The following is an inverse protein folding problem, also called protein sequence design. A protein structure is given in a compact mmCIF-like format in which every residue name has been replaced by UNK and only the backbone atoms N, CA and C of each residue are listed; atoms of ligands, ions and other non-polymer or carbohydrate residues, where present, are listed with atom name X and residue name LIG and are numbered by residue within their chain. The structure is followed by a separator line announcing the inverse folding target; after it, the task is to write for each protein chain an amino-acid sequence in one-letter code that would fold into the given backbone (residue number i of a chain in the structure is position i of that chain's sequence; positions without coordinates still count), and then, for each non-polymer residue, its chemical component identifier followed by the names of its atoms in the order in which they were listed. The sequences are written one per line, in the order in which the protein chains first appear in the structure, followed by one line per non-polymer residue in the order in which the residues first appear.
data_IF_237564138533
#
_entry.id   IF_237564138533
#
_cell.length_a   1.000
_cell.length_b   1.000
_cell.length_c   1.000
_cell.angle_alpha   90.00
_cell.angle_beta   90.00
_cell.angle_gamma   90.00
#
_symmetry.space_group_name_H-M   'P 1'
#
loop_
_entity.id
_entity.type
_entity.pdbx_description
1 polymer ?
#
# COMPACT_ATOMS: atom_id res chain seq x y z
N UNK A 1 8.42 3.45 -6.94
CA UNK A 1 9.00 3.86 -8.41
C UNK A 1 8.80 4.55 -9.57
N UNK A 2 8.82 4.97 -10.10
CA UNK A 2 8.20 6.33 -11.17
C UNK A 2 8.05 4.67 -12.75
N UNK A 3 6.82 4.82 -13.06
CA UNK A 3 6.33 4.12 -14.57
C UNK A 3 6.20 5.19 -15.55
N UNK A 4 6.44 4.69 -16.85
CA UNK A 4 6.26 5.33 -17.87
C UNK A 4 5.55 4.65 -18.92
N UNK A 5 3.92 4.59 -19.30
CA UNK A 5 3.39 3.60 -20.40
C UNK A 5 4.24 3.99 -21.84
N UNK A 6 4.39 5.17 -21.80
CA UNK A 6 4.58 4.91 -23.15
C UNK A 6 6.14 4.99 -23.69
N UNK A 7 7.44 4.43 -22.39
CA UNK A 7 8.56 3.52 -22.98
C UNK A 7 8.10 2.13 -23.68
N UNK A 8 9.13 1.58 -23.78
CA UNK A 8 9.60 0.07 -24.78
C UNK A 8 8.88 -0.64 -23.29
N UNK A 9 8.14 -2.19 -23.61
CA UNK A 9 7.78 -2.41 -21.90
C UNK A 9 9.09 -2.38 -20.86
N UNK A 10 10.14 -3.07 -21.32
CA UNK A 10 10.98 -3.09 -20.22
C UNK A 10 11.95 -2.10 -19.86
N UNK A 11 11.57 -1.00 -20.19
CA UNK A 11 11.90 0.19 -20.05
C UNK A 11 10.66 1.48 -19.04
N UNK A 12 9.63 0.20 -18.82
CA UNK A 12 8.62 1.40 -18.24
C UNK A 12 8.85 1.62 -16.47
N UNK A 13 9.37 1.36 -16.08
CA UNK A 13 9.86 1.26 -14.86
C UNK A 13 11.08 1.99 -14.95
N UNK A 14 11.23 3.07 -14.77
CA UNK A 14 12.40 4.48 -14.57
C UNK A 14 13.40 4.27 -13.89
N UNK A 15 14.33 3.38 -14.11
CA UNK A 15 15.34 3.17 -13.14
C UNK A 15 16.28 4.97 -12.70
N UNK A 16 16.15 5.97 -13.15
CA UNK A 16 16.90 7.53 -12.54
C UNK A 16 15.86 8.23 -12.85
N UNK A 17 14.52 8.03 -12.11
CA UNK A 17 13.80 9.25 -12.46
C UNK A 17 14.04 10.72 -11.48
N UNK A 18 13.72 11.90 -11.83
CA UNK A 18 13.36 12.90 -11.53
C UNK A 18 13.51 12.90 -10.14
N UNK A 19 14.26 13.58 -8.83
CA UNK A 19 13.42 13.62 -7.73
C UNK A 19 11.96 14.08 -7.66
N UNK A 20 11.38 13.53 -6.13
CA UNK A 20 9.98 13.55 -6.19
C UNK A 20 10.18 15.09 -5.21
N UNK A 21 9.24 15.85 -5.42
CA UNK A 21 9.35 16.98 -4.63
C UNK A 21 9.26 16.89 -3.10
N UNK A 22 9.72 17.29 -1.93
CA UNK A 22 9.84 16.41 -0.33
C UNK A 22 8.25 16.43 -0.40
N UNK A 23 7.21 17.58 -0.31
CA UNK A 23 5.64 18.17 0.22
C UNK A 23 4.91 16.45 0.19
N UNK A 24 5.30 16.25 -1.89
CA UNK A 24 4.49 14.90 -2.36
C UNK A 24 4.77 13.90 -2.02
N UNK A 25 6.38 13.78 -1.87
CA UNK A 25 6.41 12.70 -1.25
C UNK A 25 5.80 11.71 0.04
N UNK A 26 6.07 12.80 0.93
CA UNK A 26 5.45 12.63 2.61
C UNK A 26 3.99 12.77 2.10
N UNK A 27 3.45 12.89 1.31
CA UNK A 27 2.05 13.18 1.17
C UNK A 27 1.51 12.05 0.98
N UNK A 28 2.15 11.32 -0.42
CA UNK A 28 2.29 10.22 -1.11
C UNK A 28 2.51 8.97 -0.11
N UNK A 29 3.55 8.89 0.80
CA UNK A 29 3.90 8.33 2.08
C UNK A 29 2.55 7.89 3.11
N UNK A 30 2.36 9.01 3.46
CA UNK A 30 1.02 9.63 4.22
C UNK A 30 -0.41 8.65 4.09
N UNK A 31 -0.70 9.29 2.44
CA UNK A 31 -2.05 8.87 2.22
C UNK A 31 -1.88 6.99 2.04
N UNK A 32 -0.64 6.59 1.55
CA UNK A 32 -0.16 5.34 1.10
C UNK A 32 -0.73 4.22 2.83
N UNK A 33 -0.30 4.86 3.44
CA UNK A 33 -0.42 4.47 5.33
C UNK A 33 -1.97 4.52 5.64
N UNK A 34 -2.54 5.14 5.52
CA UNK A 34 -3.72 5.51 5.42
C UNK A 34 -4.50 4.34 4.94
N UNK A 35 -4.64 4.12 3.54
CA UNK A 35 -5.47 3.14 3.01
C UNK A 35 -4.66 1.91 3.28
N UNK A 36 -3.82 1.19 3.69
CA UNK A 36 -3.12 -0.01 4.42
C UNK A 36 -3.98 0.05 5.68
N UNK A 37 -4.22 1.26 6.75
CA UNK A 37 -4.87 0.43 8.03
C UNK A 37 -6.43 0.83 7.72
N UNK A 38 -6.75 1.38 7.04
CA UNK A 38 -8.09 1.89 6.51
C UNK A 38 -8.71 0.34 6.06
N UNK A 39 -7.96 -0.15 5.31
CA UNK A 39 -8.35 -1.30 4.69
C UNK A 39 -7.95 -2.96 5.45
N UNK A 40 -6.92 -2.23 6.36
CA UNK A 40 -6.45 -3.38 7.02
C UNK A 40 -5.26 -4.88 6.51
N UNK A 41 -4.47 -3.90 5.73
CA UNK A 41 -3.11 -4.55 4.97
C UNK A 41 -2.20 -4.15 5.88
N UNK A 42 -1.39 -5.33 5.75
CA UNK A 42 0.21 -5.66 6.13
C UNK A 42 1.03 -5.36 5.15
N UNK A 43 0.67 -5.87 4.45
CA UNK A 43 1.39 -5.78 2.96
C UNK A 43 0.55 -4.85 1.80
N UNK A 44 0.96 -4.15 0.98
CA UNK A 44 0.10 -3.76 0.03
C UNK A 44 1.37 -2.84 -0.88
N UNK A 45 0.83 -2.79 -2.19
CA UNK A 45 1.62 -1.60 -3.14
C UNK A 45 0.50 -0.31 -3.71
N UNK A 46 1.03 0.68 -3.66
CA UNK A 46 0.09 1.69 -3.83
C UNK A 46 0.58 2.25 -4.42
N UNK A 47 0.00 2.31 -5.86
CA UNK A 47 0.43 3.33 -6.73
C UNK A 47 -0.43 4.86 -7.21
N UNK A 48 0.35 5.91 -7.93
CA UNK A 48 -0.39 7.19 -7.81
C UNK A 48 -0.06 7.97 -9.17
N UNK A 49 -1.03 8.04 -10.18
CA UNK A 49 -0.78 9.11 -10.68
C UNK A 49 -0.83 10.77 -10.18
N UNK A 50 0.01 11.55 -10.34
CA UNK A 50 0.56 12.99 -10.07
C UNK A 50 0.05 13.77 -11.32
N UNK A 51 -1.09 14.68 -10.95
CA UNK A 51 -1.74 15.61 -11.86
C UNK A 51 -1.84 17.19 -11.17
N UNK A 52 -0.87 18.06 -11.81
CA UNK A 52 -0.88 19.28 -10.99
C UNK A 52 -0.04 19.18 -9.35
N UNK A 53 0.54 18.38 -9.02
CA UNK A 53 0.89 18.21 -7.72
C UNK A 53 0.18 17.44 -7.24
N UNK A 54 -0.60 17.36 -7.62
CA UNK A 54 -2.02 16.26 -6.82
C UNK A 54 -1.82 14.49 -7.25
N UNK A 55 -1.49 13.47 -6.03
CA UNK A 55 -1.66 12.63 -6.25
C UNK A 55 -2.83 11.97 -6.10
N UNK A 56 -3.13 10.92 -7.28
CA UNK A 56 -4.49 10.22 -7.39
C UNK A 56 -4.17 9.06 -7.08
N UNK A 57 -4.44 8.11 -5.97
CA UNK A 57 -4.36 6.48 -6.24
C UNK A 57 -5.01 6.06 -7.31
N UNK A 58 -4.56 5.17 -8.18
CA UNK A 58 -4.71 4.21 -9.22
C UNK A 58 -5.22 2.81 -8.77
N UNK A 59 -4.42 2.67 -7.79
CA UNK A 59 -4.18 1.15 -7.35
C UNK A 59 -3.46 1.17 -5.78
N UNK A 60 -4.33 0.13 -5.03
CA UNK A 60 -4.38 0.14 -4.22
C UNK A 60 -4.94 -0.71 -3.27
N UNK A 61 -5.56 -1.98 -4.13
CA UNK A 61 -6.19 -3.45 -3.51
C UNK A 61 -5.10 -4.54 -4.00
N UNK A 62 -3.53 -4.25 -3.53
CA UNK A 62 -3.21 -5.34 -3.98
C UNK A 62 -2.24 -5.62 -2.63
N UNK A 63 -2.54 -6.59 -1.98
CA UNK A 63 -1.80 -7.16 -0.82
C UNK A 63 -1.02 -8.32 -0.68
N UNK A 64 -0.77 -8.55 -2.01
CA UNK A 64 0.36 -9.54 -2.52
C UNK A 64 1.10 -9.35 -4.44
N UNK A 65 2.06 -8.17 -3.85
CA UNK A 65 2.63 -7.40 -4.88
C UNK A 65 3.71 -8.88 -5.61
N UNK A 66 3.51 -8.36 -6.44
CA UNK A 66 4.84 -8.68 -7.49
C UNK A 66 6.10 -7.78 -7.22
N UNK A 67 6.81 -8.31 -6.33
CA UNK A 67 7.81 -7.77 -6.89
C UNK A 67 9.16 -8.74 -6.66
N UNK A 68 8.90 -9.10 -7.98
CA UNK A 68 10.12 -9.83 -9.04
C UNK A 68 11.32 -8.58 -9.28
N UNK A 69 12.90 -9.23 -8.98
CA UNK A 69 14.11 -8.67 -8.86
C UNK A 69 14.43 -7.84 -10.12
N UNK A 70 13.81 -8.08 -11.68
CA UNK A 70 14.05 -7.28 -12.63
C UNK A 70 13.15 -6.17 -12.54
N UNK A 71 11.86 -6.08 -12.02
CA UNK A 71 11.14 -5.12 -11.72
C UNK A 71 11.00 -3.85 -11.36
N UNK A 72 11.30 -4.43 -9.66
CA UNK A 72 11.97 -3.74 -8.22
C UNK A 72 13.30 -3.53 -8.44
N UNK A 73 13.51 -3.93 -9.11
CA UNK A 73 15.23 -3.87 -8.29
C UNK A 73 16.07 -4.04 -7.58
N UNK A 74 16.94 -4.24 -7.31
CA UNK A 74 17.92 -5.46 -6.20
C UNK A 74 17.63 -4.51 -4.85
N UNK A 75 17.60 -3.20 -4.70
CA UNK A 75 17.53 -2.54 -3.64
C UNK A 75 15.78 -3.13 -2.93
N UNK A 76 14.94 -2.15 -3.87
CA UNK A 76 13.72 -2.86 -3.55
C UNK A 76 13.36 -3.96 -3.10
N UNK A 77 14.25 -4.99 -3.93
CA UNK A 77 13.84 -6.52 -3.88
C UNK A 77 14.57 -6.60 -2.75
N UNK A 78 15.60 -6.77 -2.11
CA UNK A 78 16.28 -6.77 -0.63
C UNK A 78 15.40 -6.51 0.40
N UNK A 79 15.12 -5.27 0.74
CA UNK A 79 14.20 -4.56 1.15
C UNK A 79 13.12 -5.20 1.60
N UNK A 80 12.12 -5.82 0.30
CA UNK A 80 10.69 -6.37 0.51
C UNK A 80 11.16 -7.50 1.54
N UNK A 81 11.93 -8.47 0.87
CA UNK A 81 12.25 -9.98 1.07
C UNK A 81 12.71 -9.97 2.80
N UNK A 82 13.36 -9.00 2.95
CA UNK A 82 13.67 -8.67 4.57
C UNK A 82 12.50 -8.43 5.33
N UNK A 83 11.73 -7.41 4.71
CA UNK A 83 10.76 -7.17 5.58
C UNK A 83 9.81 -7.81 5.46
N UNK A 84 8.88 -8.69 4.90
CA UNK A 84 8.17 -9.46 5.02
C UNK A 84 8.64 -10.81 5.75
N UNK A 85 9.80 -11.31 5.37
CA UNK A 85 10.26 -11.81 6.29
C UNK A 85 10.36 -11.92 7.59
N UNK A 86 10.68 -10.78 8.41
CA UNK A 86 10.99 -10.11 9.67
C UNK A 86 9.55 -10.06 10.32
N UNK A 87 8.49 -9.76 9.23
CA UNK A 87 6.89 -9.81 9.48
C UNK A 87 6.54 -10.93 9.73
N UNK A 88 6.67 -11.82 8.83
CA UNK A 88 6.22 -13.28 8.96
C UNK A 88 6.59 -14.23 10.22
N UNK A 89 8.00 -13.83 10.41
CA UNK A 89 8.76 -14.23 12.29
C UNK A 89 7.91 -13.83 13.13
N UNK A 90 7.71 -12.25 13.04
CA UNK A 90 7.23 -11.63 14.51
C UNK A 90 5.89 -12.05 14.10
N UNK A 91 4.76 -12.26 13.75
CA UNK A 91 3.40 -13.20 13.69
C UNK A 91 3.69 -14.49 14.35
N UNK A 92 4.48 -15.29 13.32
CA UNK A 92 4.36 -16.49 14.35
C UNK A 92 4.72 -17.33 15.38
N UNK A 93 5.81 -15.99 16.00
CA UNK A 93 5.99 -15.94 17.32
C UNK A 93 5.09 -15.19 18.46
N UNK A 94 4.26 -14.41 17.71
CA UNK A 94 3.29 -13.71 18.59
C UNK A 94 2.25 -14.15 18.88
N UNK A 95 1.50 -14.34 20.01
CA UNK A 95 0.08 -14.69 20.59
C UNK A 95 -1.13 -13.94 20.29
N UNK A 96 -0.51 -13.17 19.23
CA UNK A 96 -1.97 -12.80 17.88
C UNK A 96 -3.11 -13.85 17.05
N UNK A 97 -4.02 -13.61 17.47
CA UNK A 97 -5.05 -14.53 17.26
C UNK A 97 -4.78 -14.17 15.53
N UNK A 98 -5.22 -15.04 14.86
CA UNK A 98 -5.49 -14.65 12.97
C UNK A 98 -5.95 -14.01 13.04
N UNK A 99 -5.91 -12.65 12.23
CA UNK A 99 -7.33 -12.07 11.89
C UNK A 99 -8.15 -13.02 10.91
N UNK A 100 -9.26 -12.94 11.47
CA UNK A 100 -10.60 -13.94 11.12
C UNK A 100 -11.25 -12.41 10.27
N UNK A 101 -11.34 -11.51 10.03
CA UNK A 101 -11.93 -10.85 9.29
C UNK A 101 -10.92 -9.56 8.69
N UNK A 102 -10.95 -8.85 7.48
CA UNK A 102 -10.57 -7.97 7.29
C UNK A 102 -11.14 -6.33 7.56
N UNK A 103 -10.15 -5.23 8.05
CA UNK A 103 -11.10 -4.09 8.62
C UNK A 103 -12.28 -3.61 8.00
N UNK A 104 -12.30 -3.75 6.64
CA UNK A 104 -13.14 -2.96 5.92
C UNK A 104 -14.49 -3.66 6.00
N UNK A 105 -14.72 -5.19 6.08
CA UNK A 105 -15.65 -5.98 6.37
C UNK A 105 -16.62 -4.94 7.15
N UNK A 106 -16.29 -4.48 8.54
CA UNK A 106 -17.30 -3.60 8.88
C UNK A 106 -17.96 -2.10 8.36
N UNK A 107 -17.26 -1.56 6.73
CA UNK A 107 -17.58 -0.82 6.44
C UNK A 107 -19.53 -1.14 5.83
N UNK A 108 -19.53 -2.77 5.32
CA UNK A 108 -20.65 -3.30 4.90
C UNK A 108 -21.68 -3.75 5.85
N UNK A 109 -20.80 -3.89 6.92
CA UNK A 109 -21.90 -4.48 8.42
C UNK A 109 -22.90 -3.15 8.74
N UNK A 110 -24.01 -3.15 8.35
CA UNK A 110 -24.74 -2.17 7.67
C UNK A 110 -25.83 -1.81 9.24
N UNK A 111 -25.80 -2.87 10.17
CA UNK A 111 -26.34 -2.50 11.38
C UNK A 111 -25.81 -2.04 12.25
N UNK A 112 -24.04 -2.22 12.40
CA UNK A 112 -23.03 -1.29 13.37
C UNK A 112 -23.53 0.14 13.00
N UNK A 113 -23.12 0.77 12.08
CA UNK A 113 -23.29 1.84 11.62
C UNK A 113 -24.42 2.43 12.14
N UNK A 114 -25.46 2.19 11.64
CA UNK A 114 -26.87 2.66 12.71
C UNK A 114 -26.90 2.70 13.80
N UNK A 115 -26.24 1.56 14.60
CA UNK A 115 -26.00 1.77 16.59
C UNK A 115 -25.20 2.62 16.87
N UNK A 116 -24.13 3.49 15.60
CA UNK A 116 -23.54 4.33 16.31
C UNK A 116 -24.45 6.24 16.26
N UNK A 117 -25.02 5.77 15.15
CA UNK A 117 -25.88 7.08 15.39
C UNK A 117 -27.14 6.95 16.01
N UNK A 118 -27.18 6.55 16.57
CA UNK A 118 -28.45 6.50 17.15
C UNK A 118 -27.92 6.56 19.54
N UNK A 119 -26.43 6.18 19.11
CA UNK A 119 -25.83 6.68 20.27
C UNK A 119 -25.54 8.08 20.90
N UNK A 120 -25.12 9.11 19.94
CA UNK A 120 -24.93 10.36 19.47
C UNK A 120 -26.25 11.48 19.71
N UNK A 121 -27.51 10.31 20.38
CA UNK A 121 -28.64 11.09 19.96
C UNK A 121 -29.12 11.08 21.62
#
# INVERSE_FOLDING_TARGET
MWYDPRLPHEQRYVKNPAPIAPQLYERMVKDSLKLCRALGYELNTVEFAVQGGVPYAIDFLNPAPDADYHSVGPENFEWVVNAVAELAIGKALSDESPVKEYRWSSFLDSEKAEKAKSREV
#
